data_IF_848970328657
#
_entry.id   IF_848970328657
#
_cell.length_a   1.000
_cell.length_b   1.000
_cell.length_c   1.000
_cell.angle_alpha   90.00
_cell.angle_beta   90.00
_cell.angle_gamma   90.00
#
_symmetry.space_group_name_H-M   'P 1'
#
loop_
_entity.id
_entity.type
_entity.pdbx_description
1 polymer ?
#
# COMPACT_ATOMS: atom_id res chain seq x y z
N UNK A 1 -10.61 -0.61 -48.73
CA UNK A 1 -11.22 0.67 -48.18
C UNK A 1 -11.97 0.35 -46.82
N UNK A 2 -13.05 -0.46 -47.09
CA UNK A 2 -13.74 -0.83 -46.27
C UNK A 2 -13.33 -1.29 -44.66
N UNK A 3 -12.33 -2.42 -45.11
CA UNK A 3 -11.70 -3.28 -44.05
C UNK A 3 -10.45 -2.30 -43.49
N UNK A 4 -10.15 -1.48 -44.16
CA UNK A 4 -9.23 -0.24 -43.37
C UNK A 4 -10.17 0.90 -42.35
N UNK A 5 -11.45 1.11 -43.02
CA UNK A 5 -12.29 1.90 -41.94
C UNK A 5 -12.93 1.19 -40.71
N UNK A 6 -12.92 -0.34 -40.60
CA UNK A 6 -13.50 -1.11 -40.01
C UNK A 6 -12.41 -1.10 -38.96
N UNK A 7 -11.53 -1.48 -39.27
CA UNK A 7 -10.09 -1.89 -38.58
C UNK A 7 -9.81 -0.39 -37.36
N UNK A 8 -9.86 1.05 -38.43
CA UNK A 8 -9.54 1.76 -37.29
C UNK A 8 -10.96 2.72 -36.29
N UNK A 9 -12.15 1.77 -37.14
CA UNK A 9 -12.69 2.17 -35.62
C UNK A 9 -12.71 1.05 -34.75
N UNK A 10 -11.99 -0.14 -35.00
CA UNK A 10 -11.73 -0.55 -33.27
C UNK A 10 -10.46 -0.17 -32.75
N UNK A 11 -9.58 0.48 -33.41
CA UNK A 11 -8.81 0.65 -32.79
C UNK A 11 -8.91 1.80 -32.24
N UNK A 12 -9.93 3.35 -32.64
CA UNK A 12 -10.52 4.51 -32.05
C UNK A 12 -11.14 3.49 -30.55
N UNK A 13 -11.96 3.00 -31.25
CA UNK A 13 -13.31 2.30 -29.92
C UNK A 13 -12.19 1.31 -28.69
N UNK A 14 -11.13 1.10 -28.67
CA UNK A 14 -9.72 0.43 -27.76
C UNK A 14 -9.46 1.45 -27.41
N UNK A 15 -8.87 2.39 -27.74
CA UNK A 15 -8.44 3.74 -27.44
C UNK A 15 -9.61 4.19 -26.39
N UNK A 16 -10.40 4.35 -26.46
CA UNK A 16 -11.77 5.10 -26.02
C UNK A 16 -12.33 4.42 -24.73
N UNK A 17 -12.01 3.17 -24.81
CA UNK A 17 -12.45 2.09 -24.11
C UNK A 17 -11.19 2.09 -22.74
N UNK A 18 -9.97 2.14 -23.41
CA UNK A 18 -8.62 2.03 -22.71
C UNK A 18 -8.60 3.30 -21.59
N UNK A 19 -8.59 4.81 -22.14
CA UNK A 19 -8.77 5.92 -21.78
C UNK A 19 -9.74 5.88 -20.99
N UNK A 20 -11.10 5.64 -20.76
CA UNK A 20 -12.17 5.61 -20.00
C UNK A 20 -12.01 4.84 -18.64
N UNK A 21 -11.29 3.41 -19.09
CA UNK A 21 -10.84 2.54 -18.02
C UNK A 21 -10.09 3.24 -17.24
N UNK A 22 -8.75 3.61 -17.67
CA UNK A 22 -7.83 4.33 -17.14
C UNK A 22 -7.86 5.47 -15.96
N UNK A 23 -8.88 6.38 -16.89
CA UNK A 23 -9.60 7.62 -15.83
C UNK A 23 -10.45 6.90 -14.93
N UNK A 24 -11.44 6.43 -14.95
CA UNK A 24 -11.85 5.82 -13.90
C UNK A 24 -11.12 5.19 -12.67
N UNK A 25 -10.10 3.78 -12.87
CA UNK A 25 -9.47 3.78 -11.48
C UNK A 25 -8.33 4.36 -11.33
N UNK A 26 -8.42 5.39 -11.88
CA UNK A 26 -7.50 6.70 -11.20
C UNK A 26 -8.52 7.79 -10.27
N UNK A 27 -9.27 7.32 -10.34
CA UNK A 27 -10.65 8.09 -9.40
C UNK A 27 -11.29 7.62 -8.66
N UNK A 28 -10.78 6.17 -8.50
CA UNK A 28 -11.35 5.18 -7.70
C UNK A 28 -10.55 4.09 -7.36
N UNK A 29 -9.63 4.88 -6.84
CA UNK A 29 -8.25 3.84 -6.27
C UNK A 29 -8.40 3.30 -4.90
N UNK A 30 -8.66 1.88 -4.72
CA UNK A 30 -8.86 1.53 -3.31
C UNK A 30 -7.33 1.88 -2.71
N UNK A 31 -7.87 2.00 -1.05
CA UNK A 31 -6.85 1.93 -0.58
C UNK A 31 -5.96 0.60 0.22
N UNK A 32 -4.91 0.65 0.06
CA UNK A 32 -4.34 -0.40 1.15
C UNK A 32 -3.50 -0.24 2.14
N UNK A 33 -3.99 -0.32 3.27
CA UNK A 33 -3.33 -0.05 4.36
C UNK A 33 -2.24 -0.72 4.88
N UNK A 34 -1.27 -0.08 5.00
CA UNK A 34 0.28 -0.95 5.31
C UNK A 34 0.59 -0.04 6.54
N UNK A 35 0.82 -1.52 7.99
CA UNK A 35 1.28 -0.52 9.04
C UNK A 35 2.63 -1.53 9.57
N UNK A 36 3.84 -0.49 9.70
CA UNK A 36 5.21 -1.18 9.56
C UNK A 36 5.04 -1.15 11.42
N UNK A 37 5.52 -2.19 11.89
CA UNK A 37 6.15 -2.64 13.53
C UNK A 37 7.34 -2.04 13.75
N UNK A 38 7.79 -0.90 14.18
CA UNK A 38 8.83 -0.31 14.34
C UNK A 38 9.41 -0.69 15.75
N UNK A 39 9.20 -1.70 16.62
CA UNK A 39 9.91 -2.15 17.58
C UNK A 39 11.60 -2.48 17.51
N UNK A 40 12.07 -1.80 18.38
CA UNK A 40 13.46 -2.11 18.54
C UNK A 40 14.35 -2.92 17.90
N UNK A 41 14.01 -4.70 18.01
CA UNK A 41 14.14 -5.65 17.91
C UNK A 41 14.60 -5.57 16.05
N UNK A 42 13.39 -5.00 15.17
CA UNK A 42 13.26 -5.06 13.91
C UNK A 42 13.95 -3.75 13.25
N UNK A 43 14.88 -2.96 13.78
CA UNK A 43 15.65 -1.90 13.52
C UNK A 43 16.77 -2.21 12.31
N UNK A 44 17.33 -3.34 12.44
CA UNK A 44 17.96 -4.19 11.61
C UNK A 44 17.12 -4.07 10.26
N UNK A 45 15.83 -4.30 10.43
CA UNK A 45 14.95 -4.98 8.63
C UNK A 45 15.00 -3.66 8.72
N UNK A 46 14.70 -1.97 8.98
CA UNK A 46 13.76 -1.16 8.72
C UNK A 46 13.86 -0.63 7.25
N UNK A 47 15.95 -1.13 6.31
CA UNK A 47 15.72 -0.99 4.85
C UNK A 47 15.09 -2.07 4.40
N UNK A 48 14.92 -3.16 4.72
CA UNK A 48 14.42 -4.52 4.08
C UNK A 48 12.86 -4.11 4.03
N UNK A 49 11.49 -3.70 4.84
CA UNK A 49 10.90 -3.13 5.12
C UNK A 49 10.70 -2.10 4.35
N UNK A 50 11.34 -0.96 4.09
CA UNK A 50 11.19 0.19 3.34
C UNK A 50 11.46 -0.64 1.49
N UNK A 51 12.46 -1.24 1.32
CA UNK A 51 12.55 -1.72 0.07
C UNK A 51 10.77 -2.50 -0.25
N UNK A 52 10.62 -3.07 0.63
CA UNK A 52 9.40 -3.89 0.35
C UNK A 52 8.35 -3.11 0.27
N UNK A 53 8.13 -1.90 0.70
CA UNK A 53 7.08 -0.87 0.49
C UNK A 53 7.33 -0.15 -0.89
N UNK A 54 8.80 -0.25 -1.14
CA UNK A 54 8.48 0.88 -2.64
C UNK A 54 8.74 -0.35 -3.63
N UNK A 55 8.69 -1.54 -3.29
CA UNK A 55 8.59 -2.51 -4.88
C UNK A 55 6.83 -2.52 -4.28
N UNK A 56 6.10 -2.78 -3.26
CA UNK A 56 4.55 -2.70 -2.88
C UNK A 56 4.23 -1.46 -4.20
N UNK A 57 4.58 -0.66 -3.68
CA UNK A 57 4.26 1.03 -4.72
C UNK A 57 4.15 0.97 -6.16
N UNK A 58 6.00 0.38 -6.55
CA UNK A 58 5.75 0.11 -8.30
C UNK A 58 4.74 -1.00 -8.72
N UNK A 59 4.40 -1.70 -7.62
CA UNK A 59 3.28 -2.68 -8.63
C UNK A 59 2.00 -2.34 -8.35
N UNK A 60 1.54 -1.44 -7.96
CA UNK A 60 0.29 -0.80 -7.34
C UNK A 60 0.07 0.43 -8.01
N UNK A 61 -0.29 0.36 -9.49
CA UNK A 61 -0.71 1.62 -10.40
C UNK A 61 -1.71 1.95 -9.72
N UNK A 62 -2.99 1.48 -9.58
CA UNK A 62 -4.45 2.00 -9.56
C UNK A 62 -4.54 2.33 -8.06
N UNK A 63 -3.82 2.00 -6.83
CA UNK A 63 -4.14 2.14 -5.75
C UNK A 63 -3.41 2.88 -4.80
N UNK A 64 -4.11 2.87 -3.49
CA UNK A 64 -3.58 4.37 -2.34
C UNK A 64 -3.01 3.67 -1.59
N UNK A 65 -1.45 3.73 -1.20
CA UNK A 65 -0.79 3.25 -0.20
C UNK A 65 -1.42 3.79 1.31
N UNK A 66 -1.92 3.34 2.77
CA UNK A 66 -1.97 4.36 3.38
C UNK A 66 -0.76 3.87 4.32
N UNK A 67 0.03 4.58 5.03
CA UNK A 67 1.12 3.90 6.21
C UNK A 67 0.39 4.29 7.54
N UNK A 68 0.80 3.57 7.82
CA UNK A 68 0.80 3.36 9.62
C UNK A 68 1.59 2.76 10.15
N UNK A 69 2.11 3.31 11.97
CA UNK A 69 2.96 2.48 12.76
C UNK A 69 2.74 2.00 13.82
N UNK A 70 3.14 1.19 14.60
CA UNK A 70 2.43 0.82 16.09
C UNK A 70 2.11 2.17 16.77
N UNK A 71 2.54 3.63 16.49
CA UNK A 71 1.58 4.94 17.09
C UNK A 71 1.04 5.50 16.34
N UNK A 72 1.57 5.62 14.60
CA UNK A 72 0.54 6.81 14.38
C UNK A 72 0.08 5.93 12.67
N UNK A 73 -0.83 6.63 12.29
CA UNK A 73 -1.19 6.58 11.08
C UNK A 73 -0.27 7.91 10.46
N UNK A 74 0.07 7.57 9.64
CA UNK A 74 1.18 8.62 8.94
C UNK A 74 0.13 9.33 7.25
N UNK A 75 -0.48 8.21 7.03
CA UNK A 75 -1.38 9.17 5.93
C UNK A 75 -0.65 8.17 4.55
N UNK A 76 -1.40 9.29 3.33
CA UNK A 76 -1.05 8.31 1.97
C UNK A 76 0.86 8.43 1.94
N UNK A 77 1.56 7.34 0.83
CA UNK A 77 2.63 7.08 1.16
C UNK A 77 3.31 8.65 0.46
N UNK A 78 2.43 8.68 -1.02
CA UNK A 78 2.82 9.57 -1.70
C UNK A 78 2.63 11.33 -1.52
N UNK A 79 2.41 11.12 -0.16
CA UNK A 79 2.07 12.21 0.46
C UNK A 79 3.51 13.19 1.55
N UNK A 80 3.87 11.68 1.60
CA UNK A 80 4.70 11.75 2.80
C UNK A 80 6.43 12.36 2.26
N UNK A 81 6.67 13.57 3.35
CA UNK A 81 7.43 14.58 2.94
C UNK A 81 9.09 13.49 2.89
N UNK A 82 9.52 12.60 3.36
CA UNK A 82 9.91 11.34 3.32
C UNK A 82 9.62 10.11 3.97
N UNK A 83 10.40 8.85 3.39
CA UNK A 83 10.32 7.71 3.67
C UNK A 83 10.53 7.38 5.13
N UNK A 84 11.79 8.33 5.15
CA UNK A 84 12.54 7.63 6.75
C UNK A 84 11.38 8.22 7.85
N UNK A 85 10.46 9.27 7.52
CA UNK A 85 9.68 9.15 8.39
C UNK A 85 8.81 7.94 9.16
N UNK A 86 8.41 7.00 8.77
CA UNK A 86 8.25 5.92 8.76
C UNK A 86 9.15 5.25 10.39
N UNK A 87 10.11 5.24 9.71
CA UNK A 87 11.55 4.62 10.43
C UNK A 87 11.80 5.20 11.44
N UNK A 88 11.89 6.67 11.96
CA UNK A 88 12.41 8.11 12.69
C UNK A 88 12.64 7.27 13.87
N UNK A 89 11.32 7.07 14.29
CA UNK A 89 11.37 6.67 15.60
C UNK A 89 11.50 5.18 15.82
N UNK A 90 12.64 4.16 16.49
CA UNK A 90 11.80 2.60 16.95
C UNK A 90 11.33 3.22 17.90
N UNK A 91 9.99 2.34 18.28
CA UNK A 91 9.46 2.53 19.60
C UNK A 91 9.38 1.15 20.42
N UNK A 92 8.77 0.59 21.13
CA UNK A 92 8.79 -0.59 22.10
C UNK A 92 8.40 -1.31 21.42
N UNK A 93 8.04 -2.57 21.94
CA UNK A 93 7.61 -4.01 21.57
C UNK A 93 6.13 -3.35 20.86
N UNK A 94 5.58 -3.58 19.37
CA UNK A 94 4.17 -3.78 18.89
C UNK A 94 3.51 -4.77 19.45
N UNK A 95 2.26 -4.33 19.84
CA UNK A 95 1.22 -5.40 20.35
C UNK A 95 -0.35 -5.90 19.34
N UNK A 96 -0.85 -6.28 19.90
CA UNK A 96 -2.32 -6.34 19.25
C UNK A 96 -3.26 -4.61 19.23
N UNK A 97 -3.14 -4.53 20.63
CA UNK A 97 -3.65 -3.17 21.18
C UNK A 97 -3.50 -1.96 20.05
N UNK A 98 -2.29 -1.88 20.04
CA UNK A 98 -1.39 -1.00 18.99
C UNK A 98 -2.17 -1.08 17.59
N UNK A 99 -2.49 -2.10 17.21
CA UNK A 99 -3.46 -2.37 15.81
C UNK A 99 -4.84 -2.20 16.08
N UNK A 100 -5.63 -2.38 16.86
CA UNK A 100 -6.86 -1.86 17.55
C UNK A 100 -7.39 -0.06 16.32
N UNK A 101 -6.61 0.74 16.56
CA UNK A 101 -6.32 2.46 16.08
C UNK A 101 -6.90 1.65 14.34
N UNK A 102 -6.66 0.94 13.99
CA UNK A 102 -6.73 1.13 12.47
C UNK A 102 -7.97 -0.01 11.79
N UNK A 103 -8.80 -0.54 13.19
CA UNK A 103 -10.10 -1.06 13.13
C UNK A 103 -11.14 0.08 11.85
N UNK A 104 -11.39 0.96 12.29
CA UNK A 104 -11.77 1.88 11.69
C UNK A 104 -11.55 2.41 9.99
N UNK A 105 -10.09 1.83 9.78
CA UNK A 105 -9.65 2.51 8.66
C UNK A 105 -9.89 1.40 7.81
N UNK A 106 -10.95 1.69 6.71
CA UNK A 106 -11.35 1.23 5.32
C UNK A 106 -10.92 1.14 4.69
N UNK A 107 -9.73 -0.30 3.74
CA UNK A 107 -9.53 -0.53 3.24
C UNK A 107 -9.17 -2.25 2.45
N UNK A 108 -8.91 -1.79 1.05
CA UNK A 108 -9.48 -3.24 0.78
C UNK A 108 -8.37 -4.36 0.90
N UNK A 109 -7.30 -3.83 1.36
CA UNK A 109 -6.17 -5.14 1.89
C UNK A 109 -5.73 -4.08 3.23
N UNK A 110 -5.24 -4.35 4.37
CA UNK A 110 -4.55 -4.40 5.69
C UNK A 110 -3.41 -5.18 5.54
N UNK A 111 -2.36 -4.81 5.59
CA UNK A 111 -0.57 -5.34 5.61
C UNK A 111 0.31 -4.96 6.71
N UNK A 112 0.84 -6.02 7.65
CA UNK A 112 1.18 -5.59 8.61
C UNK A 112 2.80 -6.26 8.44
N UNK A 113 3.72 -5.01 9.04
CA UNK A 113 5.22 -5.13 8.40
C UNK A 113 5.83 -5.71 9.97
N UNK A 114 5.93 -7.18 10.41
CA UNK A 114 6.35 -7.12 11.68
C UNK A 114 7.33 -8.63 11.61
N UNK A 115 7.99 -8.79 13.12
CA UNK A 115 8.09 -10.57 13.51
C UNK A 115 7.74 -11.44 13.53
N UNK A 116 6.47 -11.37 12.86
CA UNK A 116 5.46 -12.23 12.84
C UNK A 116 4.68 -12.77 14.13
N UNK A 117 5.53 -12.14 15.28
CA UNK A 117 4.71 -12.57 16.39
C UNK A 117 3.28 -11.97 16.68
N UNK A 118 2.40 -11.26 15.86
CA UNK A 118 1.18 -10.91 15.95
C UNK A 118 0.57 -11.34 14.69
N UNK A 119 -0.75 -11.50 14.69
CA UNK A 119 -1.32 -12.50 13.75
C UNK A 119 -2.58 -11.90 13.61
N UNK A 120 -3.07 -10.64 13.56
CA UNK A 120 -4.42 -10.40 13.42
C UNK A 120 -5.33 -10.74 12.31
N UNK A 121 -6.60 -10.90 13.09
CA UNK A 121 -7.36 -11.58 11.96
C UNK A 121 -7.77 -10.57 10.49
N UNK A 122 -7.72 -10.69 9.74
CA UNK A 122 -8.28 -10.48 8.52
C UNK A 122 -6.76 -9.26 7.76
N UNK A 123 -5.83 -9.87 8.09
CA UNK A 123 -4.36 -8.91 7.88
C UNK A 123 -3.49 -9.77 7.21
N UNK A 124 -2.65 -9.34 6.49
CA UNK A 124 -1.64 -10.49 5.53
C UNK A 124 -0.57 -9.86 6.61
N UNK A 125 0.51 -10.82 7.06
CA UNK A 125 1.45 -10.48 7.96
C UNK A 125 2.65 -10.90 6.45
N UNK A 126 3.58 -9.75 6.93
CA UNK A 126 5.27 -10.11 6.11
C UNK A 126 5.69 -9.80 7.60
N UNK A 127 6.81 -10.97 7.07
CA UNK A 127 7.72 -11.60 8.45
C UNK A 127 8.90 -11.02 8.00
N UNK A 128 10.03 -10.06 9.17
CA UNK A 128 11.06 -9.92 8.96
C UNK A 128 12.06 -10.26 10.36
N UNK A 129 12.76 -11.20 9.97
CA UNK A 129 13.86 -12.22 11.03
C UNK A 129 14.16 -10.92 12.17
#
# INVERSE_FOLDING_TARGET
MKRLTVFGLFLVLHLAAWAGTHVYLKQHQPDILVVVDTSYALKPQFAAMERWIAHREANTRYQRIIVGTDKALLGELATLKSRDAIFRTAFGRMSADNLQRYEATIAREKILLSDGSIRPQGWTVVTFP
#
